data_IF_160354305690
#
_entry.id   IF_160354305690
#
_cell.length_a   1.000
_cell.length_b   1.000
_cell.length_c   1.000
_cell.angle_alpha   90.00
_cell.angle_beta   90.00
_cell.angle_gamma   90.00
#
_symmetry.space_group_name_H-M   'P 1'
#
loop_
_entity.id
_entity.type
_entity.pdbx_description
1 polymer ?
#
# COMPACT_ATOMS: atom_id res chain seq x y z
N UNK A 1 1.24 1.39 17.17
CA UNK A 1 0.26 1.78 16.07
C UNK A 1 -0.10 0.84 15.08
N UNK A 2 0.72 0.08 14.31
CA UNK A 2 0.34 -0.98 13.39
C UNK A 2 -0.47 -2.16 13.75
N UNK A 3 0.06 -2.74 14.99
CA UNK A 3 -0.18 -3.89 15.74
C UNK A 3 -1.79 -3.42 16.58
N UNK A 4 -1.99 -2.52 16.77
CA UNK A 4 -3.33 -1.89 17.64
C UNK A 4 -4.25 -1.84 16.73
N UNK A 5 -3.96 -1.85 15.15
CA UNK A 5 -4.71 -1.14 14.12
C UNK A 5 -5.49 -3.16 13.90
N UNK A 6 -4.18 -3.61 14.02
CA UNK A 6 -5.23 -5.15 13.53
C UNK A 6 -5.44 -6.22 14.81
N UNK A 7 -5.09 -5.89 16.14
CA UNK A 7 -5.97 -5.97 17.06
C UNK A 7 -6.97 -5.50 17.80
N UNK A 8 -7.06 -4.18 17.54
CA UNK A 8 -8.75 -3.29 17.57
C UNK A 8 -9.27 -3.19 16.51
N UNK A 9 -8.37 -2.21 15.60
CA UNK A 9 -9.26 -1.74 14.49
C UNK A 9 -10.23 -3.03 13.54
N UNK A 10 -8.87 -3.99 12.84
CA UNK A 10 -9.75 -5.39 12.21
C UNK A 10 -10.13 -5.96 13.66
N UNK A 11 -10.45 -6.04 14.84
CA UNK A 11 -11.25 -6.87 15.72
C UNK A 11 -10.31 -8.18 16.03
N UNK A 12 -9.10 -8.53 15.61
CA UNK A 12 -8.60 -9.50 15.88
C UNK A 12 -8.46 -10.19 17.51
N UNK A 13 -8.06 -8.77 18.52
CA UNK A 13 -8.36 -9.10 19.91
C UNK A 13 -9.58 -8.55 20.79
N UNK A 14 -10.77 -8.32 20.24
CA UNK A 14 -12.03 -8.22 20.72
C UNK A 14 -12.79 -9.09 21.10
N UNK A 15 -13.07 -9.36 22.17
CA UNK A 15 -13.97 -10.76 22.69
C UNK A 15 -14.67 -11.15 21.33
N UNK A 16 -15.49 -10.31 20.33
CA UNK A 16 -16.55 -10.43 19.28
C UNK A 16 -15.98 -10.89 18.24
N UNK A 17 -14.16 -10.64 18.10
CA UNK A 17 -13.10 -11.04 16.55
C UNK A 17 -14.16 -10.09 15.88
N UNK A 18 -14.95 -8.95 15.86
CA UNK A 18 -15.70 -7.94 14.53
C UNK A 18 -14.89 -6.63 14.90
N UNK A 19 -14.32 -6.16 13.64
CA UNK A 19 -13.40 -4.95 13.52
C UNK A 19 -14.31 -3.99 12.47
N UNK A 20 -13.98 -3.17 12.13
CA UNK A 20 -14.03 -2.04 11.28
C UNK A 20 -14.18 -3.23 10.02
N UNK A 21 -13.98 -3.82 9.28
CA UNK A 21 -14.01 -4.55 8.21
C UNK A 21 -14.53 -6.02 8.27
N UNK A 22 -15.63 -6.04 9.50
CA UNK A 22 -16.49 -7.32 9.83
C UNK A 22 -15.42 -8.31 10.34
N UNK A 23 -15.69 -9.98 10.60
CA UNK A 23 -14.70 -10.65 10.98
C UNK A 23 -13.51 -11.01 10.25
N UNK A 24 -12.68 -10.69 10.31
CA UNK A 24 -11.43 -11.13 9.65
C UNK A 24 -10.81 -12.56 9.73
N UNK A 25 -10.84 -13.24 8.87
CA UNK A 25 -9.90 -14.37 8.81
C UNK A 25 -9.01 -14.52 8.87
N UNK A 26 -8.50 -13.46 8.42
CA UNK A 26 -6.81 -13.65 7.90
C UNK A 26 -6.15 -12.51 7.43
N UNK A 27 -4.55 -11.75 7.56
CA UNK A 27 -4.36 -10.60 6.91
C UNK A 27 -3.04 -11.07 6.72
N UNK A 28 -2.37 -10.35 5.74
CA UNK A 28 -0.66 -9.99 5.03
C UNK A 28 -0.07 -8.67 5.47
N UNK A 29 0.59 -8.23 5.96
CA UNK A 29 1.16 -6.69 5.84
C UNK A 29 2.59 -6.70 5.79
N UNK A 30 3.24 -6.29 4.60
CA UNK A 30 4.49 -5.81 4.51
C UNK A 30 4.45 -4.46 4.56
N UNK A 31 6.04 -4.26 5.41
CA UNK A 31 6.27 -2.46 5.37
C UNK A 31 7.54 -2.01 4.71
N UNK A 32 7.08 -1.00 3.69
CA UNK A 32 8.41 -0.44 2.82
C UNK A 32 8.75 1.01 3.20
N UNK A 33 9.60 1.35 3.00
CA UNK A 33 9.63 2.97 3.02
C UNK A 33 9.50 3.40 1.79
N UNK A 34 9.15 4.48 1.81
CA UNK A 34 8.69 5.17 0.19
C UNK A 34 9.97 5.93 -0.06
N UNK A 35 10.00 6.23 -1.13
CA UNK A 35 10.91 7.34 -1.67
C UNK A 35 11.43 8.27 -1.05
N UNK A 36 10.34 9.14 -0.17
CA UNK A 36 10.57 10.34 0.69
C UNK A 36 10.97 9.28 2.20
N UNK A 37 11.19 8.13 2.28
CA UNK A 37 11.75 7.71 3.88
C UNK A 37 10.18 7.18 4.53
N UNK A 38 9.14 7.66 4.67
CA UNK A 38 8.44 7.58 5.80
C UNK A 38 7.80 5.76 5.16
N UNK A 39 7.86 4.98 6.27
CA UNK A 39 7.16 4.01 6.18
C UNK A 39 5.73 3.88 6.00
N UNK A 40 5.35 2.66 5.01
CA UNK A 40 3.91 2.39 4.81
C UNK A 40 3.87 0.88 4.66
N UNK A 41 2.71 0.39 5.30
CA UNK A 41 2.18 -0.81 5.19
C UNK A 41 1.10 -1.10 3.69
N UNK A 42 1.49 -2.12 3.30
CA UNK A 42 0.65 -3.31 2.17
C UNK A 42 0.16 -3.45 2.40
N UNK A 43 -1.11 -3.89 2.79
CA UNK A 43 -2.24 -5.11 3.14
C UNK A 43 -3.18 -5.65 2.54
N UNK A 44 -2.90 -7.11 2.88
CA UNK A 44 -4.34 -8.06 2.41
C UNK A 44 -4.87 -8.51 3.33
N UNK A 45 -6.19 -8.50 3.16
CA UNK A 45 -6.95 -8.46 4.27
C UNK A 45 -8.05 -9.54 3.78
N UNK A 46 -8.37 -10.97 4.95
CA UNK A 46 -9.27 -11.71 4.11
C UNK A 46 -10.33 -11.78 5.36
N UNK A 47 -11.40 -11.70 4.74
CA UNK A 47 -12.82 -11.62 5.34
C UNK A 47 -13.47 -13.10 5.44
N UNK A 48 -13.97 -13.30 6.73
CA UNK A 48 -14.60 -14.66 7.41
C UNK A 48 -15.57 -14.54 7.14
N UNK A 49 -16.14 -15.79 5.84
CA UNK A 49 -17.23 -15.90 5.46
C UNK A 49 -17.49 -15.75 3.45
N UNK A 50 -16.69 -14.40 3.70
CA UNK A 50 -16.14 -14.17 2.21
C UNK A 50 -16.81 -15.32 1.12
N UNK A 51 -17.76 -15.11 0.13
CA UNK A 51 -17.59 -15.40 -0.81
C UNK A 51 -16.39 -16.38 -1.88
N UNK A 52 -16.51 -17.52 -2.03
CA UNK A 52 -15.25 -18.50 -2.43
C UNK A 52 -14.55 -17.97 -3.68
N UNK A 53 -15.58 -17.37 -4.56
CA UNK A 53 -14.86 -16.57 -5.84
C UNK A 53 -15.68 -15.31 -5.81
N UNK A 54 -15.50 -14.57 -7.62
CA UNK A 54 -16.56 -13.67 -7.74
C UNK A 54 -17.83 -14.39 -8.25
N UNK A 55 -17.65 -15.15 -8.64
CA UNK A 55 -18.62 -15.97 -9.30
C UNK A 55 -19.16 -16.42 -8.42
N UNK A 56 -19.09 -17.29 -7.27
CA UNK A 56 -19.77 -17.35 -5.89
C UNK A 56 -20.55 -16.25 -5.54
N UNK A 57 -20.08 -15.02 -5.25
CA UNK A 57 -20.28 -14.26 -5.59
C UNK A 57 -22.09 -13.50 -5.72
N UNK A 58 -21.51 -13.41 -7.24
CA UNK A 58 -22.50 -13.26 -8.13
C UNK A 58 -23.50 -13.84 -8.01
N UNK A 59 -23.57 -15.28 -8.00
CA UNK A 59 -24.08 -16.32 -8.07
C UNK A 59 -25.60 -16.13 -6.78
N UNK A 60 -24.51 -15.90 -6.09
CA UNK A 60 -25.56 -15.85 -4.32
C UNK A 60 -26.35 -14.63 -4.55
N UNK A 61 -26.03 -13.79 -4.76
CA UNK A 61 -26.55 -12.30 -4.94
C UNK A 61 -27.59 -12.57 -6.42
N UNK A 62 -27.64 -13.13 -7.55
CA UNK A 62 -28.79 -13.58 -8.47
C UNK A 62 -29.72 -14.81 -8.14
N UNK A 63 -28.99 -15.01 -6.68
CA UNK A 63 -30.27 -16.21 -5.74
C UNK A 63 -30.75 -15.20 -5.00
N UNK A 64 -30.25 -14.56 -4.38
CA UNK A 64 -30.77 -14.12 -2.77
C UNK A 64 -30.77 -12.38 -2.89
N UNK A 65 -31.85 -11.47 -3.38
CA UNK A 65 -31.73 -10.22 -3.10
C UNK A 65 -31.42 -9.57 -2.05
N UNK A 66 -31.83 -10.41 -0.80
CA UNK A 66 -31.61 -9.41 0.57
C UNK A 66 -30.46 -10.01 0.85
N UNK A 67 -29.30 -11.01 0.12
CA UNK A 67 -27.89 -11.15 0.00
C UNK A 67 -27.59 -9.80 -0.68
N UNK A 68 -27.54 -9.15 -1.57
CA UNK A 68 -27.36 -8.49 -2.53
C UNK A 68 -27.21 -6.77 -1.50
N UNK A 69 -28.14 -6.77 -0.94
CA UNK A 69 -28.52 -5.63 -0.27
C UNK A 69 -27.96 -5.42 1.01
N UNK A 70 -27.58 -6.56 1.61
CA UNK A 70 -26.98 -6.24 2.61
C UNK A 70 -25.10 -6.22 2.42
N UNK A 71 -25.17 -6.95 1.35
CA UNK A 71 -23.41 -6.75 0.71
C UNK A 71 -23.41 -5.45 0.67
N UNK A 72 -23.66 -4.81 -0.29
CA UNK A 72 -23.91 -3.56 -1.34
C UNK A 72 -24.17 -2.35 0.42
N UNK A 73 -25.03 -2.95 1.25
CA UNK A 73 -24.77 -1.76 2.44
C UNK A 73 -23.41 -2.13 3.33
N UNK A 74 -23.34 -3.14 3.12
CA UNK A 74 -22.02 -3.19 4.35
C UNK A 74 -20.57 -2.90 3.34
N UNK A 75 -20.70 -2.69 2.07
CA UNK A 75 -19.42 -1.94 1.27
C UNK A 75 -19.25 -0.49 1.22
N UNK A 76 -20.63 -0.09 1.33
CA UNK A 76 -20.84 1.45 1.38
C UNK A 76 -20.60 1.98 2.62
N UNK A 77 -20.62 0.91 3.99
CA UNK A 77 -20.28 1.31 5.33
C UNK A 77 -18.53 1.42 5.84
N UNK A 78 -18.40 0.51 4.70
CA UNK A 78 -16.67 0.47 4.85
C UNK A 78 -15.61 0.91 4.04
N UNK A 79 -16.15 1.51 2.83
CA UNK A 79 -15.13 1.97 2.07
C UNK A 79 -16.08 3.25 1.55
N UNK A 80 -15.23 4.64 1.49
CA UNK A 80 -15.77 5.73 1.57
C UNK A 80 -15.52 6.30 0.25
N UNK A 81 -15.77 7.17 -0.83
CA UNK A 81 -14.93 7.82 -1.75
C UNK A 81 -15.28 9.33 -1.82
N UNK A 82 -16.65 9.57 -0.58
CA UNK A 82 -16.96 10.96 -0.70
C UNK A 82 -16.33 11.59 0.78
N UNK A 83 -16.26 13.36 0.88
CA UNK A 83 -15.83 13.81 1.82
C UNK A 83 -17.21 13.90 2.97
N UNK A 84 -17.53 13.98 4.26
CA UNK A 84 -18.46 14.33 4.95
C UNK A 84 -19.40 15.54 4.55
N UNK A 85 -20.37 15.38 5.13
CA UNK A 85 -21.41 16.53 4.63
C UNK A 85 -21.23 17.38 5.25
N UNK A 86 -21.53 19.07 5.23
CA UNK A 86 -22.13 19.73 6.02
C UNK A 86 -20.21 20.13 6.35
N UNK A 87 -18.54 19.97 5.74
CA UNK A 87 -17.24 20.48 5.80
C UNK A 87 -16.95 21.28 4.90
N UNK A 88 -16.19 21.84 5.18
CA UNK A 88 -15.44 23.06 4.61
C UNK A 88 -14.11 22.76 4.10
N UNK A 89 -13.60 23.02 2.76
CA UNK A 89 -12.22 23.30 2.43
C UNK A 89 -11.31 23.16 3.48
N UNK A 90 -10.57 22.39 4.22
CA UNK A 90 -9.11 22.58 4.97
C UNK A 90 -8.30 23.74 4.00
N UNK A 91 -8.17 24.86 5.16
CA UNK A 91 -7.34 25.87 4.35
C UNK A 91 -5.59 25.86 5.50
N UNK A 92 -4.85 25.72 4.86
CA UNK A 92 -3.68 25.48 5.56
C UNK A 92 -2.77 27.03 6.12
N UNK A 93 -2.64 27.18 6.90
CA UNK A 93 -1.96 28.03 7.71
C UNK A 93 -0.80 27.90 7.38
N UNK A 94 -0.30 29.65 6.93
CA UNK A 94 1.12 29.39 6.63
C UNK A 94 2.12 29.28 7.59
N UNK A 95 3.00 28.53 7.06
CA UNK A 95 4.47 28.88 8.20
C UNK A 95 4.66 28.29 9.66
N UNK A 96 3.47 27.11 9.96
CA UNK A 96 3.45 25.82 10.65
C UNK A 96 3.26 24.82 10.54
N UNK A 97 3.99 23.75 10.22
CA UNK A 97 3.90 22.16 9.64
C UNK A 97 2.85 21.40 10.83
N UNK A 98 3.44 22.12 12.37
CA UNK A 98 2.71 21.13 13.35
C UNK A 98 0.92 21.44 13.66
N UNK A 99 0.54 22.42 12.58
CA UNK A 99 -1.12 22.43 12.83
C UNK A 99 -1.34 22.20 11.24
N UNK A 100 -0.66 20.73 10.41
CA UNK A 100 -1.07 19.74 9.78
C UNK A 100 -2.39 18.80 10.62
N UNK A 101 -3.40 18.35 10.28
CA UNK A 101 -4.07 17.77 10.86
C UNK A 101 -3.40 16.40 11.11
N UNK A 102 -2.31 15.76 9.93
CA UNK A 102 -1.35 14.21 10.03
C UNK A 102 -0.58 14.26 11.38
N UNK A 103 -0.03 15.83 11.61
CA UNK A 103 0.93 16.08 12.52
C UNK A 103 0.21 16.45 13.53
N UNK A 104 -1.07 16.69 13.90
CA UNK A 104 -1.62 17.22 15.13
C UNK A 104 -1.65 15.66 15.81
N UNK A 105 -2.45 15.92 17.10
CA UNK A 105 -2.69 14.54 18.13
C UNK A 105 -4.42 14.68 17.12
N UNK A 106 -4.76 13.45 17.56
CA UNK A 106 -6.40 13.05 16.89
C UNK A 106 -7.38 13.60 17.91
N UNK A 107 -8.45 13.83 18.02
CA UNK A 107 -9.43 14.36 18.16
C UNK A 107 -9.69 13.56 19.70
N UNK A 108 -10.14 14.59 20.71
CA UNK A 108 -9.77 13.48 22.19
C UNK A 108 -11.31 13.08 22.29
N UNK A 109 -11.97 11.36 21.80
CA UNK A 109 -12.95 11.18 22.39
C UNK A 109 -13.62 11.06 22.98
N UNK A 110 -13.60 11.65 24.35
CA UNK A 110 -14.39 11.76 25.08
C UNK A 110 -14.84 13.20 25.76
N UNK A 111 -14.00 14.36 24.52
CA UNK A 111 -14.47 15.54 24.25
C UNK A 111 -15.73 15.96 23.88
N UNK A 112 -16.98 16.49 24.60
CA UNK A 112 -18.36 16.77 23.93
C UNK A 112 -17.68 17.67 22.85
N UNK A 113 -17.70 18.09 22.36
CA UNK A 113 -17.40 18.56 21.14
C UNK A 113 -17.18 18.04 19.49
N UNK A 114 -16.46 16.33 20.31
CA UNK A 114 -15.64 14.94 19.40
C UNK A 114 -16.87 14.79 18.03
N UNK A 115 -18.21 14.55 18.61
CA UNK A 115 -19.02 14.48 16.83
C UNK A 115 -19.08 15.85 16.19
N UNK A 116 -19.11 16.79 16.51
CA UNK A 116 -19.25 17.62 15.67
C UNK A 116 -18.45 18.24 15.06
N UNK A 117 -16.52 17.81 15.36
CA UNK A 117 -15.69 18.01 14.94
C UNK A 117 -15.08 17.15 14.21
N UNK A 118 -15.37 15.79 14.26
CA UNK A 118 -15.02 14.78 13.52
C UNK A 118 -15.31 14.65 12.19
N UNK A 119 -16.28 14.94 11.52
CA UNK A 119 -16.42 15.46 10.14
C UNK A 119 -15.35 16.06 9.33
N UNK A 120 -15.59 17.48 10.13
CA UNK A 120 -14.64 18.46 9.57
C UNK A 120 -12.96 17.65 9.64
N UNK A 121 -12.64 17.24 10.78
CA UNK A 121 -11.34 16.45 10.90
C UNK A 121 -10.97 15.19 10.07
N UNK A 122 -12.18 14.90 10.18
CA UNK A 122 -12.04 13.73 8.77
C UNK A 122 -11.56 14.34 7.02
N UNK A 123 -12.07 14.88 7.02
CA UNK A 123 -12.11 15.90 5.76
C UNK A 123 -10.73 16.48 5.69
N UNK A 124 -10.45 17.11 6.67
CA UNK A 124 -9.12 17.58 6.91
C UNK A 124 -7.77 16.58 6.93
N UNK A 125 -8.26 15.32 7.26
CA UNK A 125 -7.18 14.30 7.27
C UNK A 125 -6.99 13.61 5.87
N UNK A 126 -8.32 13.89 4.86
CA UNK A 126 -8.62 13.56 3.34
C UNK A 126 -7.30 14.18 2.68
N UNK A 127 -7.51 15.60 2.68
CA UNK A 127 -6.89 16.58 1.80
C UNK A 127 -5.61 16.87 2.24
N UNK A 128 -4.94 16.31 3.16
CA UNK A 128 -4.18 16.50 3.97
C UNK A 128 -3.30 14.65 4.34
N UNK A 129 -3.49 13.89 3.71
CA UNK A 129 -2.45 12.70 3.73
C UNK A 129 -2.58 11.75 2.51
N UNK A 130 -2.99 12.69 1.21
CA UNK A 130 -2.71 11.88 -0.25
C UNK A 130 -3.64 11.32 -0.02
N UNK A 131 -4.68 11.18 0.29
CA UNK A 131 -5.88 10.44 0.20
C UNK A 131 -7.31 11.33 -1.12
N UNK A 132 -6.63 12.75 -1.43
CA UNK A 132 -7.17 13.41 -2.40
C UNK A 132 -6.14 13.51 -3.42
N UNK A 133 -6.67 12.77 -4.92
CA UNK A 133 -5.55 12.85 -6.12
C UNK A 133 -5.52 14.05 -6.33
N UNK A 134 -4.40 15.08 -6.69
CA UNK A 134 -4.08 15.81 -7.36
C UNK A 134 -2.83 15.34 -8.32
N UNK A 135 -3.40 15.72 -9.76
CA UNK A 135 -2.50 15.55 -10.91
C UNK A 135 -1.21 15.93 -10.81
N UNK A 136 0.22 15.26 -10.87
CA UNK A 136 1.11 15.69 -10.66
C UNK A 136 2.04 15.21 -11.87
N UNK A 137 3.24 15.29 -12.30
CA UNK A 137 4.17 14.34 -12.88
C UNK A 137 4.59 13.58 -13.26
N UNK A 138 4.17 12.82 -11.47
CA UNK A 138 4.16 10.69 -11.36
C UNK A 138 3.22 10.19 -11.62
N UNK A 139 1.78 11.36 -12.57
CA UNK A 139 0.71 10.69 -13.11
C UNK A 139 1.42 9.99 -14.51
N UNK A 140 1.75 10.93 -15.12
CA UNK A 140 2.17 10.92 -16.36
C UNK A 140 3.56 9.89 -16.46
N UNK A 141 3.94 9.53 -15.62
CA UNK A 141 5.70 9.11 -15.84
C UNK A 141 5.70 7.85 -16.50
N UNK A 142 4.62 6.79 -17.30
CA UNK A 142 5.05 6.06 -18.09
C UNK A 142 4.90 6.54 -19.08
N UNK A 143 4.21 7.34 -19.96
CA UNK A 143 4.07 8.23 -20.99
C UNK A 143 5.18 8.81 -21.60
N UNK A 144 5.89 8.56 -23.10
CA UNK A 144 6.95 8.95 -23.16
C UNK A 144 7.00 10.52 -23.58
N UNK A 145 8.08 11.18 -22.86
CA UNK A 145 8.27 12.55 -23.37
C UNK A 145 7.90 13.16 -24.79
N UNK A 146 8.12 12.14 -26.19
CA UNK A 146 7.61 12.93 -27.22
C UNK A 146 6.33 13.22 -27.59
N UNK A 147 5.05 12.66 -26.19
CA UNK A 147 3.85 12.93 -26.69
C UNK A 147 3.24 13.47 -25.41
N UNK A 148 3.86 13.80 -25.07
CA UNK A 148 3.59 14.96 -23.45
C UNK A 148 2.61 15.61 -23.63
N UNK A 149 2.70 16.56 -24.84
CA UNK A 149 2.03 17.57 -25.42
C UNK A 149 0.67 17.22 -25.73
N UNK A 150 0.66 16.04 -26.43
CA UNK A 150 -1.11 15.28 -25.95
C UNK A 150 -1.51 14.71 -25.01
N UNK A 151 -0.91 14.92 -23.62
CA UNK A 151 -1.92 14.15 -22.47
C UNK A 151 -2.75 14.74 -22.28
N UNK A 152 -4.20 14.24 -21.66
CA UNK A 152 -5.31 14.70 -21.28
C UNK A 152 -5.27 14.09 -19.80
N UNK A 153 -4.73 15.07 -18.95
CA UNK A 153 -4.58 14.83 -17.42
C UNK A 153 -5.50 14.11 -17.41
N UNK A 154 -7.17 13.82 -16.84
CA UNK A 154 -7.77 13.18 -16.64
C UNK A 154 -8.04 11.57 -17.56
N UNK A 155 -7.49 11.46 -18.30
CA UNK A 155 -8.10 10.03 -19.34
C UNK A 155 -6.53 9.52 -18.84
N UNK A 156 -5.30 10.16 -18.74
CA UNK A 156 -4.19 9.60 -19.04
C UNK A 156 -3.31 9.30 -17.79
N UNK A 157 -4.13 9.85 -16.99
CA UNK A 157 -3.64 9.04 -15.74
C UNK A 157 -3.33 7.92 -15.22
N UNK A 158 -1.86 7.39 -15.06
CA UNK A 158 -1.73 6.20 -14.25
C UNK A 158 -2.51 5.53 -13.22
N UNK A 159 -2.94 6.44 -12.56
CA UNK A 159 -3.72 5.80 -11.70
C UNK A 159 -5.42 5.89 -11.42
N UNK A 160 -5.97 6.00 -12.38
CA UNK A 160 -7.04 5.84 -13.42
C UNK A 160 -7.83 7.29 -12.88
N UNK A 161 -7.40 8.51 -12.36
CA UNK A 161 -8.07 9.68 -11.92
C UNK A 161 -8.76 10.92 -12.53
N UNK A 162 -9.65 11.29 -12.60
CA UNK A 162 -10.94 10.87 -11.57
C UNK A 162 -11.32 10.09 -12.11
N UNK A 163 -12.42 8.97 -11.15
CA UNK A 163 -13.18 8.03 -11.43
C UNK A 163 -14.46 8.28 -12.15
N UNK A 164 -15.37 7.69 -12.66
CA UNK A 164 -16.43 7.89 -13.06
C UNK A 164 -17.39 8.28 -11.51
N UNK A 165 -18.03 8.94 -11.61
CA UNK A 165 -19.28 9.53 -10.63
C UNK A 165 -20.33 8.14 -10.27
N UNK A 166 -20.53 7.77 -9.32
CA UNK A 166 -21.35 6.38 -8.88
C UNK A 166 -22.44 7.02 -7.97
N UNK A 167 -23.77 6.81 -8.30
CA UNK A 167 -24.69 7.50 -7.15
C UNK A 167 -24.88 6.73 -6.15
N UNK A 168 -24.95 5.01 -6.49
CA UNK A 168 -24.85 4.06 -5.14
C UNK A 168 -23.97 2.60 -5.99
N UNK A 169 -24.08 2.29 -4.61
CA UNK A 169 -22.92 0.75 -5.23
C UNK A 169 -23.71 -0.06 -5.57
N UNK A 170 -23.47 -0.52 -6.94
CA UNK A 170 -24.50 -1.37 -7.50
C UNK A 170 -23.09 -2.75 -8.44
N UNK A 171 -23.62 -3.38 -9.60
CA UNK A 171 -23.06 -4.35 -10.31
C UNK A 171 -23.42 -3.61 -11.28
N UNK A 172 -22.27 -3.57 -12.06
CA UNK A 172 -21.93 -3.40 -13.91
C UNK A 172 -22.62 -4.55 -14.38
N UNK A 173 -22.82 -4.38 -15.59
CA UNK A 173 -23.18 -5.45 -16.67
C UNK A 173 -22.23 -6.21 -17.40
N UNK A 174 -21.04 -6.28 -16.37
CA UNK A 174 -19.65 -7.40 -16.24
C UNK A 174 -19.86 -8.26 -15.17
N UNK A 175 -20.50 -7.81 -14.42
CA UNK A 175 -20.87 -8.15 -12.78
C UNK A 175 -19.62 -8.02 -12.00
N UNK A 176 -18.79 -7.15 -12.20
CA UNK A 176 -18.09 -6.30 -11.62
C UNK A 176 -18.62 -5.38 -10.01
N UNK A 177 -18.52 -5.61 -9.21
CA UNK A 177 -18.46 -4.75 -7.84
C UNK A 177 -18.63 -2.87 -8.29
N UNK A 178 -19.28 -2.18 -8.61
CA UNK A 178 -18.84 -0.90 -8.49
C UNK A 178 -19.25 -0.21 -7.23
N UNK A 179 -18.26 0.33 -6.88
CA UNK A 179 -18.70 1.34 -5.52
C UNK A 179 -19.18 2.58 -5.81
N UNK A 180 -20.08 3.36 -4.92
CA UNK A 180 -20.35 4.07 -4.64
C UNK A 180 -19.43 5.20 -4.59
N UNK A 181 -19.42 6.41 -5.80
CA UNK A 181 -18.15 6.94 -5.68
C UNK A 181 -18.76 8.89 -6.13
N UNK A 182 -18.70 9.98 -5.03
CA UNK A 182 -19.79 10.68 -5.18
C UNK A 182 -18.13 12.36 -5.85
N UNK A 183 -16.58 11.29 -5.08
CA UNK A 183 -15.85 12.27 -5.64
C UNK A 183 -14.59 11.60 -6.14
N UNK A 184 -14.42 11.73 -7.48
CA UNK A 184 -13.67 10.73 -8.19
C UNK A 184 -12.41 10.87 -8.45
N UNK A 185 -11.71 11.69 -7.57
CA UNK A 185 -10.68 12.57 -7.27
C UNK A 185 -10.02 11.74 -5.67
N UNK A 186 -10.83 11.23 -5.16
CA UNK A 186 -11.08 10.85 -3.89
C UNK A 186 -10.56 9.42 -3.26
N UNK A 187 -9.31 8.55 -3.36
CA UNK A 187 -9.12 7.19 -2.70
C UNK A 187 -10.24 6.83 -2.23
N UNK A 188 -10.67 5.39 -2.19
CA UNK A 188 -11.28 4.61 -1.27
C UNK A 188 -10.81 4.78 0.08
N UNK A 189 -11.39 5.02 1.20
CA UNK A 189 -10.82 4.58 2.64
C UNK A 189 -12.13 4.03 3.21
N UNK A 190 -11.22 3.83 4.86
CA UNK A 190 -12.54 3.72 5.92
C UNK A 190 -12.38 4.88 6.81
N UNK A 191 -13.65 5.40 6.90
CA UNK A 191 -13.59 6.81 7.63
C UNK A 191 -12.49 6.52 9.12
N UNK A 192 -13.33 5.52 9.60
CA UNK A 192 -12.70 4.72 11.10
C UNK A 192 -11.30 5.29 11.22
N UNK A 193 -10.73 3.99 10.42
CA UNK A 193 -9.16 3.71 9.91
C UNK A 193 -8.26 5.20 9.80
N UNK A 194 -9.21 5.85 9.03
CA UNK A 194 -8.56 6.80 8.34
C UNK A 194 -8.25 7.90 9.54
N UNK A 195 -9.49 8.25 10.49
CA UNK A 195 -9.37 9.33 11.71
C UNK A 195 -8.29 8.63 12.34
N UNK A 196 -8.36 7.10 12.74
CA UNK A 196 -7.22 6.02 14.36
C UNK A 196 -6.25 6.68 13.51
N UNK A 197 -5.79 6.37 12.52
CA UNK A 197 -4.48 6.16 11.73
C UNK A 197 -3.60 7.85 11.49
N UNK A 198 -4.78 8.40 11.41
CA UNK A 198 -4.31 9.87 10.50
C UNK A 198 -3.32 9.43 8.93
N UNK A 199 -3.14 8.68 8.37
CA UNK A 199 -2.45 8.63 7.04
C UNK A 199 -4.01 8.51 6.46
N UNK A 200 -2.98 8.01 5.03
CA UNK A 200 -3.91 7.00 3.49
C UNK A 200 -4.11 6.29 3.82
N UNK A 201 -4.98 5.38 4.34
CA UNK A 201 -5.63 4.28 4.26
C UNK A 201 -5.45 3.36 2.68
N UNK A 202 -5.58 4.01 1.92
CA UNK A 202 -6.55 3.38 0.40
C UNK A 202 -6.65 2.06 0.47
N UNK A 203 -7.87 1.90 0.74
CA UNK A 203 -8.67 0.53 0.90
C UNK A 203 -9.38 0.06 -0.50
N UNK A 204 -9.33 -0.86 -0.93
CA UNK A 204 -9.92 -1.57 -2.18
C UNK A 204 -10.19 -2.62 -2.58
N UNK A 205 -11.54 -2.76 -2.66
CA UNK A 205 -11.56 -3.73 -2.47
C UNK A 205 -11.62 -5.12 -3.50
N UNK A 206 -11.31 -6.48 -3.44
CA UNK A 206 -10.78 -6.99 -4.06
C UNK A 206 -11.40 -8.26 -5.16
N UNK A 207 -13.07 -7.76 -5.49
CA UNK A 207 -13.98 -8.51 -5.68
C UNK A 207 -14.35 -9.86 -6.92
N UNK A 208 -12.87 -9.56 -7.67
CA UNK A 208 -12.74 -10.19 -9.23
C UNK A 208 -11.41 -11.00 -9.11
N UNK A 209 -11.65 -12.21 -9.76
CA UNK A 209 -10.07 -12.80 -10.14
C UNK A 209 -9.23 -12.87 -10.74
N UNK A 210 -9.43 -11.52 -11.76
CA UNK A 210 -8.24 -11.25 -12.48
C UNK A 210 -7.49 -9.78 -11.07
N UNK A 211 -8.05 -9.31 -10.80
CA UNK A 211 -8.08 -8.10 -9.71
C UNK A 211 -7.58 -8.79 -8.59
N UNK A 212 -7.82 -9.83 -7.91
CA UNK A 212 -7.10 -10.57 -6.91
C UNK A 212 -5.62 -10.84 -7.65
N UNK A 213 -5.70 -11.52 -8.41
CA UNK A 213 -4.17 -11.70 -9.41
C UNK A 213 -3.51 -10.99 -9.49
N UNK A 214 -3.65 -9.66 -9.51
CA UNK A 214 -2.85 -8.51 -10.06
C UNK A 214 -2.68 -7.90 -8.37
N UNK A 215 -3.56 -7.97 -7.43
CA UNK A 215 -2.80 -7.71 -6.29
C UNK A 215 -1.95 -8.57 -5.39
N UNK A 216 -2.39 -10.12 -5.47
CA UNK A 216 -1.16 -10.64 -5.46
C UNK A 216 -0.09 -10.02 -5.86
N UNK A 217 0.16 -10.01 -6.95
CA UNK A 217 2.03 -9.65 -7.71
C UNK A 217 2.24 -8.20 -7.17
N UNK A 218 0.99 -7.57 -7.43
CA UNK A 218 1.31 -6.16 -6.61
C UNK A 218 1.92 -6.32 -5.23
N UNK A 219 1.37 -6.83 -4.31
CA UNK A 219 2.11 -7.21 -2.54
C UNK A 219 3.69 -7.94 -2.84
N UNK A 220 3.42 -8.97 -4.00
CA UNK A 220 4.46 -9.54 -3.88
C UNK A 220 5.90 -8.83 -4.09
N UNK A 221 5.55 -7.58 -5.31
CA UNK A 221 6.73 -7.03 -6.00
C UNK A 221 6.83 -6.11 -4.61
N UNK A 222 6.03 -5.75 -3.40
CA UNK A 222 6.29 -4.90 -2.74
C UNK A 222 6.87 -5.75 -1.59
N UNK A 223 6.60 -7.10 -1.41
CA UNK A 223 7.49 -7.63 -0.46
C UNK A 223 8.70 -8.05 -1.26
N UNK A 224 8.64 -8.09 -2.48
CA UNK A 224 10.16 -8.03 -2.61
C UNK A 224 11.24 -7.12 -3.73
N UNK A 225 10.35 -6.03 -2.92
CA UNK A 225 10.49 -4.31 -3.60
C UNK A 225 12.19 -4.01 -2.87
N UNK A 226 13.43 -5.30 -2.47
CA UNK A 226 14.16 -5.22 -2.31
C UNK A 226 15.25 -5.13 -3.37
N UNK A 227 14.45 -4.89 -4.81
CA UNK A 227 15.12 -5.00 -6.17
C UNK A 227 16.36 -3.55 -6.09
N UNK A 228 17.37 -3.70 -5.67
CA UNK A 228 18.10 -2.70 -6.45
C UNK A 228 18.33 -1.84 -7.38
N UNK A 229 18.27 -0.95 -7.78
CA UNK A 229 18.13 0.02 -9.20
C UNK A 229 19.38 -0.69 -9.66
N UNK A 230 18.47 -0.66 -10.95
CA UNK A 230 19.70 -1.42 -12.15
C UNK A 230 21.09 -0.17 -12.39
N UNK A 231 21.10 0.39 -12.39
CA UNK A 231 22.07 1.65 -12.49
C UNK A 231 23.07 1.32 -10.67
N UNK A 232 22.85 1.39 -9.71
CA UNK A 232 23.28 0.64 -8.60
C UNK A 232 23.96 -0.73 -8.73
N UNK A 233 23.09 -1.76 -9.23
CA UNK A 233 23.60 -2.98 -9.68
C UNK A 233 24.76 -3.15 -10.69
N UNK A 234 24.62 -2.26 -12.16
CA UNK A 234 25.52 -2.42 -12.92
C UNK A 234 26.68 -1.07 -12.12
N UNK A 235 26.66 -0.16 -11.58
CA UNK A 235 27.74 0.60 -10.63
C UNK A 235 28.65 -0.46 -9.63
N UNK A 236 27.96 -1.37 -8.77
CA UNK A 236 28.62 -2.07 -7.96
C UNK A 236 29.31 -3.30 -8.90
N UNK A 237 28.93 -3.87 -10.04
CA UNK A 237 29.28 -4.30 -11.23
C UNK A 237 30.77 -4.05 -11.91
N UNK A 238 30.29 -2.61 -11.92
CA UNK A 238 31.75 -1.85 -12.65
C UNK A 238 32.92 -1.64 -11.57
N UNK A 239 32.31 -1.72 -10.31
CA UNK A 239 33.38 -1.60 -9.62
C UNK A 239 34.27 -2.90 -9.24
N UNK A 240 33.52 -4.12 -9.04
CA UNK A 240 33.90 -4.89 -9.31
C UNK A 240 34.92 -6.08 -10.49
N UNK A 241 34.51 -5.15 -11.75
CA UNK A 241 35.23 -5.79 -12.42
C UNK A 241 36.75 -4.96 -12.42
N UNK A 242 36.67 -3.10 -11.92
CA UNK A 242 37.74 -2.99 -11.86
C UNK A 242 38.48 -3.44 -10.64
N UNK A 243 37.91 -3.87 -9.89
CA UNK A 243 38.72 -4.19 -8.15
C UNK A 243 39.28 -5.59 -8.73
N UNK A 244 39.02 -6.15 -9.59
CA UNK A 244 39.85 -7.33 -9.78
C UNK A 244 40.50 -7.41 -11.48
N UNK A 245 40.44 -6.33 -12.03
CA UNK A 245 41.51 -6.06 -13.08
C UNK A 245 42.65 -4.91 -12.23
N UNK A 246 42.64 -4.48 -11.26
CA UNK A 246 43.65 -3.79 -10.44
C UNK A 246 44.55 -4.71 -9.59
N UNK A 247 43.46 -5.63 -9.03
CA UNK A 247 44.07 -6.43 -8.14
C UNK A 247 43.86 -7.86 -8.55
N UNK A 248 43.76 -8.55 -9.31
CA UNK A 248 43.64 -9.78 -9.94
C UNK A 248 44.25 -10.47 -8.38
N UNK A 249 42.85 -11.37 -7.64
CA UNK A 249 43.23 -12.51 -6.99
C UNK A 249 44.43 -13.57 -7.50
N UNK A 250 45.45 -13.76 -6.67
CA UNK A 250 46.36 -15.23 -6.88
C UNK A 250 46.47 -16.14 -5.97
N UNK A 251 46.11 -17.27 -6.79
CA UNK A 251 46.43 -18.46 -5.89
C UNK A 251 48.16 -18.83 -5.47
N UNK A 252 48.43 -19.71 -4.65
CA UNK A 252 49.69 -20.16 -4.23
C UNK A 252 51.04 -20.36 -5.49
N UNK A 253 50.21 -20.46 -6.71
CA UNK A 253 50.88 -20.75 -8.11
C UNK A 253 50.49 -19.56 -8.76
N UNK A 254 49.84 -18.82 -8.86
CA UNK A 254 50.02 -17.35 -9.37
C UNK A 254 48.34 -17.98 -10.43
N UNK A 255 47.63 -18.87 -10.55
CA UNK A 255 46.75 -19.45 -11.56
C UNK A 255 45.27 -19.65 -10.74
N UNK A 256 44.41 -18.57 -11.10
CA UNK A 256 42.94 -18.62 -10.35
C UNK A 256 42.03 -19.32 -11.88
N UNK A 257 41.45 -20.54 -11.97
CA UNK A 257 40.71 -20.88 -12.41
C UNK A 257 39.67 -20.12 -12.25
N UNK A 258 39.04 -20.07 -13.66
CA UNK A 258 37.67 -19.09 -14.46
C UNK A 258 36.62 -19.52 -13.49
N UNK A 259 36.45 -20.53 -12.46
CA UNK A 259 34.67 -21.04 -12.00
C UNK A 259 35.30 -19.65 -10.47
N UNK A 260 36.40 -20.18 -10.00
CA UNK A 260 37.09 -19.18 -8.88
C UNK A 260 36.72 -17.50 -9.00
N UNK A 261 37.25 -16.96 -10.60
CA UNK A 261 37.53 -15.81 -10.84
C UNK A 261 35.89 -15.23 -10.87
N UNK A 262 34.68 -15.87 -11.60
CA UNK A 262 33.32 -15.86 -11.74
C UNK A 262 32.66 -15.25 -10.36
N UNK A 263 33.34 -16.75 -9.16
CA UNK A 263 32.67 -16.91 -8.25
C UNK A 263 33.04 -15.26 -7.41
N UNK A 264 34.43 -14.86 -7.02
CA UNK A 264 35.08 -13.67 -6.89
C UNK A 264 34.10 -12.52 -7.16
N UNK A 265 34.39 -12.47 -8.34
CA UNK A 265 33.42 -11.19 -9.22
C UNK A 265 31.77 -11.11 -8.61
N UNK A 266 31.08 -12.42 -8.72
CA UNK A 266 29.65 -12.33 -7.46
C UNK A 266 29.92 -12.03 -6.51
N UNK A 267 30.83 -12.25 -5.37
CA UNK A 267 30.64 -12.58 -4.42
C UNK A 267 30.86 -11.03 -4.02
N UNK A 268 31.91 -10.12 -4.65
CA UNK A 268 32.30 -8.97 -5.21
C UNK A 268 31.17 -7.79 -5.20
N UNK A 269 30.79 -8.21 -6.40
CA UNK A 269 29.65 -7.50 -6.86
C UNK A 269 28.45 -7.59 -5.74
N UNK A 270 28.21 -8.47 -5.34
CA UNK A 270 26.78 -8.59 -4.09
C UNK A 270 27.72 -7.64 -2.66
N UNK A 271 28.64 -7.77 -2.41
CA UNK A 271 29.29 -7.06 -1.08
C UNK A 271 29.08 -5.96 -1.61
N UNK A 272 29.35 -5.36 -3.00
CA UNK A 272 29.60 -3.80 -3.09
C UNK A 272 27.86 -3.30 -3.43
N UNK A 273 27.01 -4.54 -3.43
CA UNK A 273 25.66 -4.15 -3.87
C UNK A 273 24.81 -3.75 -2.38
N UNK A 274 25.00 -4.55 -1.65
CA UNK A 274 24.87 -4.74 0.00
C UNK A 274 25.24 -3.19 0.57
N UNK A 275 26.56 -2.86 0.35
CA UNK A 275 27.55 -2.37 1.31
C UNK A 275 26.90 -0.25 0.74
N UNK A 276 26.79 -0.64 -1.14
CA UNK A 276 26.34 0.50 -1.13
C UNK A 276 24.84 0.81 -0.96
N UNK A 277 23.98 -0.10 -0.41
CA UNK A 277 22.34 -0.25 -0.25
C UNK A 277 21.80 1.06 0.58
N UNK A 278 21.24 1.80 -0.09
CA UNK A 278 21.18 3.61 0.96
C UNK A 278 19.63 2.67 1.94
N UNK A 279 19.23 2.63 3.25
CA UNK A 279 17.99 2.63 3.80
C UNK A 279 18.06 3.92 4.84
N UNK A 280 16.60 4.35 4.46
CA UNK A 280 15.81 5.58 4.99
C UNK A 280 16.25 5.37 6.80
N UNK A 281 16.43 6.39 7.14
CA UNK A 281 16.32 6.23 8.45
C UNK A 281 15.57 5.75 9.50
N UNK A 282 13.92 5.77 8.98
CA UNK A 282 12.91 5.62 9.36
C UNK A 282 13.11 4.01 9.33
N UNK A 283 13.55 3.27 8.38
CA UNK A 283 14.06 2.18 8.09
C UNK A 283 14.69 1.36 9.18
N UNK A 284 15.77 1.83 9.01
CA UNK A 284 16.67 1.80 10.49
C UNK A 284 16.25 2.27 11.76
N UNK A 285 15.75 2.99 12.10
CA UNK A 285 15.26 2.75 13.54
C UNK A 285 14.27 2.08 13.71
N UNK A 286 13.04 1.39 13.00
CA UNK A 286 12.37 0.27 13.16
C UNK A 286 13.12 -1.07 13.21
N UNK A 287 13.93 -0.80 12.68
CA UNK A 287 14.72 -2.27 12.80
C UNK A 287 15.06 -2.41 13.90
N UNK A 288 16.22 -1.15 14.66
CA UNK A 288 16.41 -0.89 15.97
C UNK A 288 15.69 -0.88 17.00
N UNK A 289 14.70 -0.61 16.68
CA UNK A 289 13.27 -0.58 17.76
C UNK A 289 12.75 -2.14 17.57
N UNK A 290 13.20 -3.23 17.19
CA UNK A 290 12.76 -4.40 17.12
C UNK A 290 11.36 -4.33 16.66
N UNK A 291 10.66 -3.33 15.41
CA UNK A 291 10.12 -3.64 14.65
C UNK A 291 9.92 -4.73 13.71
N UNK A 292 8.85 -5.94 13.14
CA UNK A 292 8.97 -6.15 12.42
C UNK A 292 8.68 -5.39 10.76
N UNK A 293 8.98 -6.04 10.21
CA UNK A 293 9.27 -5.47 8.42
C UNK A 293 8.03 -6.45 7.91
N UNK A 294 7.11 -7.46 8.55
CA UNK A 294 5.86 -7.48 7.68
C UNK A 294 5.22 -8.13 9.05
N UNK A 295 3.60 -8.26 8.92
CA UNK A 295 2.43 -8.39 10.15
C UNK A 295 1.83 -9.21 9.34
N UNK A 296 1.39 -10.85 10.16
CA UNK A 296 0.62 -11.71 9.54
C UNK A 296 -0.49 -12.42 10.90
N UNK A 297 -1.41 -12.52 9.80
CA UNK A 297 -2.47 -13.42 11.12
C UNK A 297 -2.12 -15.16 11.34
N UNK A 298 -1.21 -15.51 10.17
CA UNK A 298 -0.72 -17.21 10.00
C UNK A 298 0.93 -17.24 9.99
N UNK A 299 0.96 -18.47 10.19
CA UNK A 299 2.00 -18.84 10.46
C UNK A 299 2.66 -19.56 9.42
N UNK A 300 3.85 -19.37 8.57
CA UNK A 300 4.34 -20.01 7.32
C UNK A 300 5.99 -20.96 7.48
N UNK A 301 5.64 -21.92 6.30
CA UNK A 301 6.71 -22.85 6.50
C UNK A 301 7.85 -21.70 6.43
N UNK A 302 9.27 -22.33 6.46
CA UNK A 302 10.36 -21.76 6.13
C UNK A 302 11.12 -22.63 4.80
N UNK A 303 10.45 -22.20 3.51
CA UNK A 303 11.36 -23.14 2.74
C UNK A 303 12.88 -22.22 2.88
N UNK A 304 13.57 -23.21 2.66
CA UNK A 304 15.25 -23.28 2.28
C UNK A 304 15.67 -23.45 0.80
N UNK A 305 15.65 -22.25 0.07
CA UNK A 305 16.10 -22.29 -1.14
C UNK A 305 17.69 -23.72 -0.97
N UNK A 306 17.47 -25.20 -0.85
CA UNK A 306 18.51 -25.90 -1.72
C UNK A 306 19.28 -25.00 -2.58
N UNK A 307 20.77 -24.53 -2.16
CA UNK A 307 22.02 -24.41 -3.21
C UNK A 307 21.36 -23.71 -4.28
N UNK A 308 21.93 -22.75 -4.64
CA UNK A 308 21.87 -21.79 -6.21
C UNK A 308 22.62 -22.28 -6.53
#
# INVERSE_FOLDING_TARGET
MITKFFDIILGAKRASKIGILGKVKGWYAAVEAQIRGSLHGHMLIWIEDAPASPLDMKERMNADPEFKQRLTAWYDDIICQSFPNNTVPYVATEGNPKQLPVLSRPLDPDSPEYEQRRDQHHRDLCENTGLVHAHNATCFKHIPRCIHSLINPDSDCRFELPRPLVAETHFDDDDDLVIRCENGNLNGHNPTATLCLGCNTDLKQTASGSVAMAMVEYMGNYTIKLQLNTAIVFSALCASIKALQNKPPQDVDGQIDKSEMTRLMMVKTTNTLVGKRELTGQQTASLLLGRKNNYTSDEYEEYWWSSM
#
